data_IF_812500748907
#
_entry.id   IF_812500748907
#
_cell.length_a   1.000
_cell.length_b   1.000
_cell.length_c   1.000
_cell.angle_alpha   90.00
_cell.angle_beta   90.00
_cell.angle_gamma   90.00
#
_symmetry.space_group_name_H-M   'P 1'
#
loop_
_entity.id
_entity.type
_entity.pdbx_description
1 polymer ?
#
# COMPACT_ATOMS: atom_id res chain seq x y z
N UNK A 1 -5.29 14.84 7.76
CA UNK A 1 -4.93 16.38 7.39
C UNK A 1 -3.58 16.42 6.68
N UNK A 2 -4.29 16.28 5.01
CA UNK A 2 -3.65 16.69 4.00
C UNK A 2 -4.36 17.53 3.41
N UNK A 3 -3.60 18.88 3.43
CA UNK A 3 -3.77 20.37 2.35
C UNK A 3 -3.05 20.36 1.53
N UNK A 4 -3.43 20.05 0.37
CA UNK A 4 -2.45 20.60 -0.57
C UNK A 4 -2.81 21.81 -1.07
N UNK A 5 -1.89 22.85 -0.45
CA UNK A 5 -1.91 24.61 -0.73
C UNK A 5 -1.84 24.77 -1.90
N UNK A 6 -1.60 24.37 -2.91
CA UNK A 6 -1.16 24.55 -4.64
C UNK A 6 -1.10 23.31 -5.44
N UNK A 7 -1.71 23.02 -6.08
CA UNK A 7 -1.32 22.04 -7.19
C UNK A 7 -1.45 22.48 -8.42
N UNK A 8 -0.46 23.03 -9.35
CA UNK A 8 -0.48 23.06 -10.68
C UNK A 8 -0.05 21.57 -11.29
N UNK A 9 -1.09 21.58 -12.41
CA UNK A 9 -0.88 20.24 -13.24
C UNK A 9 -0.74 20.65 -14.52
N UNK A 10 -0.96 21.64 -15.05
CA UNK A 10 -0.63 22.57 -16.37
C UNK A 10 0.25 21.64 -17.32
N UNK A 11 0.37 22.12 -18.25
CA UNK A 11 1.02 21.10 -19.30
C UNK A 11 1.60 19.58 -19.53
N UNK A 12 0.97 19.19 -19.05
CA UNK A 12 1.00 17.97 -18.61
C UNK A 12 0.06 16.98 -19.90
N UNK A 13 0.81 15.80 -20.09
CA UNK A 13 -0.32 14.91 -20.92
C UNK A 13 -1.47 14.07 -20.59
N UNK A 14 -2.00 14.19 -19.11
CA UNK A 14 -2.83 13.79 -18.86
C UNK A 14 -3.89 13.22 -19.52
N UNK A 15 -4.67 12.07 -19.14
CA UNK A 15 -6.37 11.76 -19.61
C UNK A 15 -6.62 11.13 -19.11
N UNK A 16 -7.58 10.99 -18.95
CA UNK A 16 -9.26 10.37 -18.24
C UNK A 16 -9.90 11.72 -17.02
N UNK A 17 -10.97 11.37 -16.77
CA UNK A 17 -12.11 12.17 -15.87
C UNK A 17 -11.06 12.70 -14.70
N UNK A 18 -11.32 13.83 -14.35
CA UNK A 18 -10.78 14.20 -13.27
C UNK A 18 -11.68 13.89 -11.96
N UNK A 19 -10.72 13.01 -11.15
CA UNK A 19 -11.77 12.56 -9.87
C UNK A 19 -12.61 13.55 -9.17
N UNK A 20 -13.76 13.26 -8.78
CA UNK A 20 -14.69 14.24 -8.07
C UNK A 20 -14.22 14.04 -6.58
N UNK A 21 -13.77 13.21 -6.34
CA UNK A 21 -13.83 12.11 -4.81
C UNK A 21 -12.98 13.27 -4.06
N UNK A 22 -11.85 13.97 -3.82
CA UNK A 22 -10.75 14.54 -3.57
C UNK A 22 -10.62 15.56 -4.22
N UNK A 23 -9.74 16.47 -3.10
CA UNK A 23 -9.37 17.77 -3.09
C UNK A 23 -9.12 18.39 -4.77
N UNK A 24 -8.19 17.42 -5.83
CA UNK A 24 -8.80 17.63 -7.11
C UNK A 24 -9.55 18.51 -7.68
N UNK A 25 -10.65 18.34 -7.23
CA UNK A 25 -12.05 19.32 -7.56
C UNK A 25 -12.06 20.46 -7.46
N UNK A 26 -11.33 20.99 -6.18
CA UNK A 26 -11.30 22.13 -5.62
C UNK A 26 -10.17 23.41 -6.08
N UNK A 27 -9.07 22.73 -6.77
CA UNK A 27 -8.32 23.53 -8.00
C UNK A 27 -8.89 24.54 -9.07
N UNK A 28 -8.32 25.40 -9.34
CA UNK A 28 -8.64 26.33 -10.12
C UNK A 28 -8.25 25.23 -11.11
N UNK A 29 -8.96 25.44 -12.73
CA UNK A 29 -9.21 25.43 -13.96
C UNK A 29 -7.70 25.45 -14.17
N UNK A 30 -7.15 26.61 -14.02
CA UNK A 30 -5.51 27.03 -14.42
C UNK A 30 -4.36 25.98 -14.45
N UNK A 31 -4.53 25.51 -13.38
CA UNK A 31 -3.88 24.57 -12.72
C UNK A 31 -4.39 23.18 -13.74
N UNK A 32 -5.03 22.70 -14.30
CA UNK A 32 -4.99 21.53 -15.29
C UNK A 32 -5.05 22.02 -16.96
N UNK A 33 -4.59 23.75 -17.24
CA UNK A 33 -4.72 23.94 -18.49
C UNK A 33 -3.99 23.04 -19.25
N UNK A 34 -3.71 22.69 -20.89
CA UNK A 34 -3.16 22.57 -21.60
C UNK A 34 -3.22 20.48 -21.41
N UNK A 35 -3.40 19.42 -20.72
CA UNK A 35 -4.08 18.59 -20.65
C UNK A 35 -4.90 17.93 -21.71
N UNK A 36 -5.30 17.68 -22.99
CA UNK A 36 -6.08 17.01 -23.98
C UNK A 36 -6.73 16.22 -23.77
N UNK A 37 -6.59 15.50 -22.73
CA UNK A 37 -7.51 14.04 -22.33
C UNK A 37 -8.18 14.68 -21.17
N UNK A 38 -8.05 15.19 -20.21
CA UNK A 38 -8.50 15.63 -18.60
C UNK A 38 -9.90 16.05 -19.65
N UNK A 39 -11.23 15.69 -18.94
CA UNK A 39 -12.64 16.38 -18.61
C UNK A 39 -12.98 16.37 -17.34
N UNK A 40 -14.18 17.31 -17.13
CA UNK A 40 -14.79 16.82 -15.83
C UNK A 40 -14.42 18.17 -15.04
N UNK A 41 -15.00 18.50 -13.82
CA UNK A 41 -14.95 19.56 -12.93
C UNK A 41 -13.95 19.66 -12.16
N UNK A 42 -12.84 20.81 -12.34
CA UNK A 42 -13.08 21.90 -12.55
C UNK A 42 -13.05 22.46 -14.05
N UNK A 43 -13.06 21.94 -14.84
CA UNK A 43 -12.51 22.14 -16.47
C UNK A 43 -13.83 22.61 -16.78
N UNK A 44 -14.05 23.38 -17.85
CA UNK A 44 -15.34 24.02 -18.58
C UNK A 44 -15.70 22.41 -19.84
N UNK A 45 -14.82 21.66 -19.97
CA UNK A 45 -15.17 20.51 -20.59
C UNK A 45 -15.50 19.36 -19.91
N UNK A 46 -17.13 19.48 -20.16
CA UNK A 46 -18.06 18.07 -19.86
C UNK A 46 -17.35 16.96 -20.80
N UNK A 47 -17.18 16.26 -19.87
CA UNK A 47 -17.17 14.43 -20.07
C UNK A 47 -18.29 14.03 -21.36
N UNK A 48 -17.95 13.49 -22.20
CA UNK A 48 -18.85 13.31 -23.76
C UNK A 48 -19.90 11.85 -22.63
N UNK A 49 -21.49 12.32 -22.84
CA UNK A 49 -22.14 11.64 -21.91
C UNK A 49 -21.82 9.84 -23.01
N UNK A 50 -22.14 8.98 -21.86
CA UNK A 50 -21.56 7.59 -22.66
C UNK A 50 -19.60 7.81 -23.18
N UNK A 51 -18.97 8.61 -22.86
CA UNK A 51 -17.39 8.78 -23.12
C UNK A 51 -17.00 7.04 -22.16
N UNK A 52 -17.60 6.14 -22.36
CA UNK A 52 -17.01 4.82 -22.01
C UNK A 52 -15.61 4.45 -22.19
N UNK A 53 -15.20 4.98 -23.32
CA UNK A 53 -13.61 4.72 -24.17
C UNK A 53 -12.52 5.47 -23.26
N UNK A 54 -12.93 6.69 -22.55
CA UNK A 54 -11.60 6.92 -21.92
C UNK A 54 -11.60 6.95 -20.70
N UNK A 55 -12.87 6.17 -19.66
CA UNK A 55 -13.32 5.58 -18.68
C UNK A 55 -13.03 4.00 -18.70
N UNK A 56 -13.25 3.82 -19.84
CA UNK A 56 -12.86 2.28 -19.90
C UNK A 56 -11.34 2.15 -20.05
N UNK A 57 -10.39 2.87 -21.04
CA UNK A 57 -9.10 3.05 -20.85
C UNK A 57 -8.69 2.84 -19.77
N UNK A 58 -8.85 4.24 -18.62
CA UNK A 58 -8.74 4.28 -17.65
C UNK A 58 -8.43 3.11 -16.36
N UNK A 59 -9.76 2.60 -16.65
CA UNK A 59 -10.11 1.38 -15.56
C UNK A 59 -9.18 0.16 -16.07
N UNK A 60 -9.32 -0.35 -17.53
CA UNK A 60 -8.56 -0.93 -17.94
C UNK A 60 -7.04 -1.13 -17.62
N UNK A 61 -6.79 -0.03 -17.35
CA UNK A 61 -4.93 0.31 -17.03
C UNK A 61 -5.17 -0.03 -15.61
N UNK A 62 -6.10 0.37 -15.08
CA UNK A 62 -6.07 0.08 -13.07
C UNK A 62 -6.15 -1.21 -13.03
N UNK A 63 -6.88 -2.01 -13.87
CA UNK A 63 -7.69 -3.55 -13.71
C UNK A 63 -6.57 -4.19 -13.67
N UNK A 64 -5.61 -3.82 -14.92
CA UNK A 64 -4.50 -4.42 -15.75
C UNK A 64 -3.34 -4.52 -14.76
N UNK A 65 -2.87 -3.68 -13.94
CA UNK A 65 -1.75 -3.20 -12.83
C UNK A 65 -2.40 -3.86 -11.69
N UNK A 66 -3.54 -3.69 -11.65
CA UNK A 66 -4.00 -4.87 -10.17
C UNK A 66 -3.65 -6.16 -10.35
N UNK A 67 -4.35 -6.39 -11.66
CA UNK A 67 -3.94 -7.96 -12.08
C UNK A 67 -2.51 -8.71 -12.24
N UNK A 68 -1.84 -7.57 -12.83
CA UNK A 68 -0.83 -7.50 -12.88
C UNK A 68 0.17 -7.77 -11.25
N UNK A 69 0.20 -7.27 -10.63
CA UNK A 69 0.29 -7.02 -8.89
C UNK A 69 0.25 -7.82 -8.21
N UNK A 70 -0.83 -8.73 -8.71
CA UNK A 70 -1.58 -9.98 -7.71
C UNK A 70 -0.58 -11.10 -8.33
N UNK A 71 -0.49 -10.88 -9.70
CA UNK A 71 0.41 -12.37 -10.07
C UNK A 71 1.57 -11.83 -9.94
N UNK A 72 2.17 -11.01 -9.55
CA UNK A 72 3.53 -10.76 -8.90
C UNK A 72 4.16 -10.99 -8.08
N UNK A 73 3.19 -10.99 -6.83
CA UNK A 73 2.92 -10.77 -5.75
C UNK A 73 2.78 -12.91 -5.42
N UNK A 74 1.88 -12.94 -5.95
CA UNK A 74 1.69 -14.66 -5.95
C UNK A 74 3.24 -15.61 -6.43
N UNK A 75 4.15 -15.48 -7.40
CA UNK A 75 5.16 -16.09 -7.99
C UNK A 75 6.36 -16.08 -7.31
N UNK A 76 6.45 -15.27 -6.46
CA UNK A 76 7.43 -14.87 -4.86
C UNK A 76 7.45 -15.50 -4.47
N UNK A 77 6.46 -15.62 -3.76
CA UNK A 77 6.27 -16.88 -2.52
C UNK A 77 6.55 -18.40 -2.32
N UNK A 78 6.17 -18.91 -3.70
CA UNK A 78 6.76 -20.15 -3.49
C UNK A 78 7.95 -20.54 -3.47
N UNK A 79 8.77 -19.82 -4.04
CA UNK A 79 10.21 -19.83 -4.49
C UNK A 79 10.96 -20.36 -3.27
N UNK A 80 10.48 -18.76 -1.88
CA UNK A 80 11.31 -18.58 -1.24
C UNK A 80 10.83 -19.78 0.22
N UNK A 81 9.38 -20.12 0.08
CA UNK A 81 9.02 -21.07 1.19
C UNK A 81 9.57 -22.49 0.91
N UNK A 82 9.69 -23.08 -0.14
CA UNK A 82 10.17 -24.04 -0.80
C UNK A 82 12.51 -23.89 -0.57
N UNK A 83 12.83 -22.98 -0.49
CA UNK A 83 14.28 -22.62 -0.02
C UNK A 83 14.56 -22.77 1.39
N UNK A 84 13.53 -21.86 1.95
CA UNK A 84 13.58 -21.98 3.45
C UNK A 84 13.26 -23.70 3.91
N UNK A 85 12.57 -24.47 3.42
CA UNK A 85 11.85 -25.52 3.65
C UNK A 85 13.29 -26.46 3.46
N UNK A 86 13.86 -26.44 2.31
CA UNK A 86 14.97 -27.28 1.49
C UNK A 86 16.06 -27.18 2.60
N UNK A 87 16.48 -25.46 2.66
CA UNK A 87 17.78 -25.82 3.64
C UNK A 87 17.63 -25.67 5.12
N UNK A 88 16.02 -26.09 5.55
CA UNK A 88 16.32 -26.56 6.61
C UNK A 88 16.49 -27.96 7.12
N UNK A 89 15.46 -28.94 6.31
CA UNK A 89 15.78 -30.22 6.39
C UNK A 89 17.41 -30.67 5.61
N UNK A 90 17.98 -30.21 4.92
CA UNK A 90 19.23 -30.18 4.43
C UNK A 90 20.29 -30.00 5.65
N UNK A 91 20.47 -28.92 6.60
CA UNK A 91 21.12 -28.78 7.44
C UNK A 91 21.00 -29.43 8.91
N UNK A 92 19.98 -30.46 8.84
CA UNK A 92 19.30 -30.48 10.22
C UNK A 92 18.80 -29.31 10.68
N UNK A 93 17.79 -29.30 11.95
CA UNK A 93 17.75 -28.58 13.43
C UNK A 93 18.89 -27.18 13.10
N UNK A 94 18.60 -25.79 12.20
CA UNK A 94 19.49 -24.91 12.54
C UNK A 94 19.85 -24.77 13.59
N UNK A 95 20.79 -25.06 14.78
CA UNK A 95 21.45 -24.51 15.60
C UNK A 95 21.34 -22.92 16.35
N UNK A 96 21.72 -21.81 15.17
CA UNK A 96 21.10 -20.88 15.82
C UNK A 96 19.42 -20.10 15.58
N UNK A 97 18.74 -21.24 15.16
CA UNK A 97 17.20 -20.90 15.26
C UNK A 97 16.68 -21.63 17.07
N UNK A 98 17.76 -22.56 16.77
CA UNK A 98 17.24 -22.95 18.82
C UNK A 98 17.72 -21.94 19.63
N UNK A 99 19.02 -21.56 19.10
CA UNK A 99 19.82 -20.54 20.16
C UNK A 99 18.98 -19.73 20.05
N UNK A 100 18.49 -19.02 18.85
CA UNK A 100 17.59 -17.57 19.35
C UNK A 100 16.27 -17.90 19.78
N UNK A 101 15.30 -18.95 19.95
CA UNK A 101 14.48 -19.22 20.23
C UNK A 101 14.53 -19.78 21.67
N UNK A 102 15.63 -20.37 21.87
CA UNK A 102 15.73 -20.22 23.48
C UNK A 102 16.41 -18.63 24.47
N UNK A 103 16.92 -17.56 23.47
CA UNK A 103 17.23 -16.14 24.14
C UNK A 103 16.11 -16.08 24.40
N UNK A 104 14.85 -15.58 23.22
CA UNK A 104 13.58 -14.90 22.79
C UNK A 104 12.48 -15.53 24.55
N UNK A 105 12.68 -17.15 24.28
CA UNK A 105 12.14 -17.93 26.02
C UNK A 105 12.63 -17.07 27.38
N UNK A 106 13.94 -16.84 27.08
CA UNK A 106 14.61 -16.28 28.17
C UNK A 106 14.23 -15.15 28.68
N UNK A 107 14.11 -14.15 27.55
CA UNK A 107 13.38 -12.73 27.99
C UNK A 107 12.10 -12.36 27.75
N UNK A 108 11.05 -13.55 27.14
CA UNK A 108 10.01 -13.75 27.91
C UNK A 108 9.30 -13.87 29.17
N UNK A 109 10.45 -15.19 29.55
CA UNK A 109 10.33 -15.88 31.28
C UNK A 109 10.52 -14.16 32.30
N UNK A 110 11.72 -13.42 31.48
CA UNK A 110 11.94 -12.67 32.63
C UNK A 110 10.84 -11.43 32.79
N UNK A 111 10.31 -10.59 31.51
CA UNK A 111 9.16 -10.27 31.24
C UNK A 111 8.16 -10.63 31.65
N UNK A 112 7.59 -11.96 32.06
CA UNK A 112 6.37 -12.38 33.11
C UNK A 112 6.67 -12.41 34.15
N UNK A 113 7.95 -12.03 34.90
CA UNK A 113 8.42 -12.14 36.16
C UNK A 113 8.27 -10.78 36.48
N UNK A 114 9.18 -9.89 36.04
CA UNK A 114 8.90 -8.70 35.82
C UNK A 114 7.21 -7.92 36.09
N UNK A 115 6.54 -8.70 34.97
CA UNK A 115 5.11 -8.15 34.82
C UNK A 115 4.72 -8.63 36.60
N UNK A 116 4.98 -9.43 36.82
CA UNK A 116 3.90 -10.67 37.87
C UNK A 116 4.19 -9.77 39.60
N UNK A 117 5.47 -9.40 39.23
CA UNK A 117 6.21 -8.83 40.48
C UNK A 117 5.58 -7.31 40.51
N UNK A 118 4.75 -6.20 38.92
CA UNK A 118 4.51 -5.46 38.91
C UNK A 118 2.73 -5.30 39.34
N UNK A 119 2.51 -6.48 39.26
CA UNK A 119 1.13 -6.88 39.30
C UNK A 119 0.71 -6.96 41.14
N UNK A 120 1.83 -7.87 41.78
CA UNK A 120 1.87 -7.96 43.12
C UNK A 120 2.03 -6.75 44.00
N UNK A 121 2.82 -5.62 43.61
CA UNK A 121 3.10 -4.45 44.38
C UNK A 121 1.73 -3.52 43.81
N UNK A 122 1.37 -3.56 42.95
CA UNK A 122 0.22 -2.66 42.86
C UNK A 122 -1.28 -3.41 43.52
N UNK A 123 -1.17 -5.11 44.15
CA UNK A 123 -2.19 -5.36 44.79
C UNK A 123 -1.67 -5.43 46.06
N UNK A 124 -1.02 -4.32 46.31
CA UNK A 124 -0.76 -4.48 47.89
C UNK A 124 -0.56 -2.98 48.44
N UNK A 125 -0.64 -2.12 47.62
CA UNK A 125 -1.55 -0.51 47.81
C UNK A 125 -3.05 -0.67 47.89
#
# INVERSE_FOLDING_TARGET
MDYLGDLNLSNNQLACPISQHNQFSTFLSDSYSKNQGLCGTPLPKECPPGSSSSTFNCKRHENWFKQKTAWIGYSSGIVIEISISYIAVEIGKPKWLAQGVRMLERIAVKWMEKSKQKTIRFRRQ
#
